data_IF_839708402683
#
_entry.id   IF_839708402683
#
_cell.length_a   1.000
_cell.length_b   1.000
_cell.length_c   1.000
_cell.angle_alpha   90.00
_cell.angle_beta   90.00
_cell.angle_gamma   90.00
#
_symmetry.space_group_name_H-M   'P 1'
#
loop_
_entity.id
_entity.type
_entity.pdbx_description
1 polymer ?
#
# COMPACT_ATOMS: atom_id res chain seq x y z
N UNK A 1 1.22 6.82 14.32
CA UNK A 1 2.20 5.97 13.48
C UNK A 1 1.41 6.98 11.99
N UNK A 2 2.84 7.05 11.46
CA UNK A 2 2.53 8.04 9.68
C UNK A 2 2.77 6.65 8.97
N UNK A 3 1.66 6.71 7.77
CA UNK A 3 2.26 5.86 6.90
C UNK A 3 3.61 6.12 6.00
N UNK A 4 4.39 7.24 6.30
CA UNK A 4 5.53 6.91 6.08
C UNK A 4 6.42 5.78 6.58
N UNK A 5 5.96 5.56 7.41
CA UNK A 5 6.80 4.75 8.24
C UNK A 5 6.68 3.34 8.26
N UNK A 6 5.34 2.77 7.65
CA UNK A 6 5.28 1.68 7.06
C UNK A 6 4.70 1.36 5.70
N UNK A 7 4.97 2.70 4.76
CA UNK A 7 5.13 1.82 3.27
C UNK A 7 6.18 1.63 2.56
N UNK A 8 5.97 1.07 1.72
CA UNK A 8 6.85 0.36 0.52
C UNK A 8 7.61 1.39 -0.19
N UNK A 9 9.01 1.25 0.07
CA UNK A 9 9.88 2.94 -0.17
C UNK A 9 10.03 2.48 -1.74
N UNK A 10 10.15 0.87 -2.18
CA UNK A 10 10.96 0.62 -3.15
C UNK A 10 9.04 0.38 -4.36
N UNK A 11 9.06 2.11 -5.28
CA UNK A 11 7.98 1.97 -6.09
C UNK A 11 8.32 1.41 -7.28
N UNK A 12 7.93 0.28 -8.38
CA UNK A 12 8.16 0.32 -9.48
C UNK A 12 6.88 1.26 -10.35
N UNK A 13 7.69 2.21 -11.18
CA UNK A 13 7.14 3.11 -11.47
C UNK A 13 7.71 3.09 -13.31
N UNK A 14 6.59 3.91 -14.15
CA UNK A 14 6.92 4.24 -15.59
C UNK A 14 6.75 5.56 -15.65
N UNK A 15 6.87 6.16 -17.15
CA UNK A 15 6.08 7.26 -17.42
C UNK A 15 5.19 6.93 -18.07
N UNK A 16 4.33 7.96 -18.66
CA UNK A 16 2.89 7.53 -19.08
C UNK A 16 2.96 7.26 -20.43
N UNK A 17 4.17 7.73 -21.07
CA UNK A 17 4.10 7.24 -22.62
C UNK A 17 4.90 6.10 -22.92
N UNK A 18 5.11 5.21 -21.90
CA UNK A 18 5.43 3.94 -22.21
C UNK A 18 4.28 2.62 -21.98
N UNK A 19 4.51 2.20 -23.38
CA UNK A 19 3.67 1.08 -24.11
C UNK A 19 2.84 0.23 -22.66
N UNK A 20 1.85 0.05 -22.91
CA UNK A 20 1.09 -1.43 -22.08
C UNK A 20 1.85 -2.51 -21.62
N UNK A 21 2.81 -2.91 -22.60
CA UNK A 21 3.32 -4.39 -23.11
C UNK A 21 4.83 -4.38 -21.99
N UNK A 22 5.26 -2.61 -22.27
CA UNK A 22 6.56 -2.43 -21.39
C UNK A 22 6.00 -2.22 -19.97
N UNK A 23 4.81 -1.98 -19.03
CA UNK A 23 4.46 -1.83 -17.98
C UNK A 23 4.15 -3.38 -17.53
N UNK A 24 3.45 -4.36 -18.04
CA UNK A 24 3.03 -5.46 -17.91
C UNK A 24 4.93 -6.03 -17.58
N UNK A 25 5.59 -5.86 -18.62
CA UNK A 25 6.50 -6.75 -18.24
C UNK A 25 8.03 -6.19 -16.86
N UNK A 26 7.45 -4.84 -16.52
CA UNK A 26 7.87 -4.59 -15.45
C UNK A 26 6.69 -5.30 -14.04
N UNK A 27 5.70 -5.23 -14.30
CA UNK A 27 4.90 -6.20 -13.44
C UNK A 27 5.51 -7.26 -13.14
N UNK A 28 5.44 -8.33 -14.27
CA UNK A 28 6.53 -9.51 -14.60
C UNK A 28 7.65 -9.27 -13.84
N UNK A 29 8.59 -8.08 -13.75
CA UNK A 29 10.02 -8.23 -13.58
C UNK A 29 10.21 -8.02 -12.29
N UNK A 30 9.24 -7.47 -11.58
CA UNK A 30 9.24 -7.00 -9.95
C UNK A 30 8.14 -7.63 -9.14
N UNK A 31 7.29 -8.37 -10.03
CA UNK A 31 6.44 -9.40 -9.42
C UNK A 31 4.98 -8.25 -8.64
N UNK A 32 4.84 -7.24 -8.88
CA UNK A 32 4.23 -6.73 -8.53
C UNK A 32 2.52 -6.33 -9.62
N UNK A 33 1.11 -6.23 -8.87
CA UNK A 33 0.44 -6.10 -9.68
C UNK A 33 -0.03 -4.72 -9.94
N UNK A 34 0.77 -3.13 -9.72
CA UNK A 34 0.46 -2.04 -9.90
C UNK A 34 1.96 -1.21 -9.91
N UNK A 35 2.09 -0.34 -11.23
CA UNK A 35 3.01 0.61 -11.21
C UNK A 35 2.45 1.91 -10.74
N UNK A 36 3.32 3.06 -10.37
CA UNK A 36 3.02 4.08 -10.41
C UNK A 36 3.38 4.91 -11.53
N UNK A 37 2.69 6.00 -12.46
CA UNK A 37 3.00 6.41 -13.44
C UNK A 37 3.31 8.15 -12.68
N UNK A 38 4.40 8.28 -13.70
CA UNK A 38 5.20 9.38 -12.44
C UNK A 38 5.84 10.33 -14.11
N UNK A 39 5.47 11.77 -13.59
CA UNK A 39 5.67 13.07 -14.10
C UNK A 39 7.11 13.61 -13.61
N UNK A 40 8.36 14.16 -14.45
CA UNK A 40 9.27 14.77 -14.07
C UNK A 40 9.28 16.00 -13.80
N UNK A 41 8.91 16.77 -12.62
CA UNK A 41 9.10 18.36 -12.36
C UNK A 41 9.90 19.08 -11.96
N UNK A 42 11.17 19.41 -12.13
CA UNK A 42 12.13 19.69 -11.95
C UNK A 42 13.29 18.86 -11.20
N UNK A 43 12.91 18.03 -11.91
CA UNK A 43 14.05 16.51 -10.98
C UNK A 43 13.42 16.18 -10.30
N UNK A 44 11.80 16.53 -9.48
CA UNK A 44 11.33 15.48 -9.01
C UNK A 44 10.26 14.55 -9.28
N UNK A 45 10.08 13.12 -9.04
CA UNK A 45 9.25 12.66 -9.92
C UNK A 45 7.67 12.65 -9.01
N UNK A 46 6.65 13.16 -9.87
CA UNK A 46 5.55 13.37 -9.02
C UNK A 46 4.73 12.04 -9.79
N UNK A 47 3.49 11.27 -8.88
CA UNK A 47 3.08 10.63 -9.37
C UNK A 47 1.66 11.11 -10.28
N UNK A 48 1.22 10.04 -11.11
CA UNK A 48 0.18 11.15 -12.19
C UNK A 48 -0.89 10.53 -12.20
N UNK A 49 -0.20 8.79 -12.07
CA UNK A 49 -1.89 7.72 -11.77
C UNK A 49 -1.00 6.37 -11.70
N UNK A 50 -2.20 5.37 -11.48
CA UNK A 50 -1.87 4.05 -11.22
C UNK A 50 -2.42 3.66 -12.11
N UNK A 51 -1.36 2.59 -12.65
CA UNK A 51 -1.57 1.11 -13.35
C UNK A 51 -1.41 -0.28 -12.97
N UNK A 52 -2.87 -0.74 -13.41
CA UNK A 52 -2.93 -2.15 -12.45
C UNK A 52 -2.77 -3.19 -13.58
N UNK A 53 -2.54 -4.41 -13.53
CA UNK A 53 -2.82 -5.55 -13.77
C UNK A 53 -4.59 -5.64 -14.29
N UNK A 54 -5.40 -5.50 -13.84
CA UNK A 54 -6.62 -5.31 -13.92
C UNK A 54 -7.41 -4.50 -14.97
N UNK A 55 -6.04 -3.63 -14.51
CA UNK A 55 -6.89 -2.32 -15.87
C UNK A 55 -5.95 -2.54 -17.32
N UNK A 56 -5.08 -3.57 -17.48
CA UNK A 56 -4.53 -3.96 -18.66
C UNK A 56 -5.81 -5.34 -19.22
N UNK A 57 -6.01 -5.91 -18.23
CA UNK A 57 -6.81 -7.56 -18.32
C UNK A 57 -8.04 -7.05 -19.25
N UNK A 58 -8.93 -5.53 -18.29
CA UNK A 58 -10.42 -5.27 -18.78
C UNK A 58 -9.89 -4.09 -19.78
N UNK A 59 -9.19 -3.46 -19.99
CA UNK A 59 -9.04 -2.52 -20.96
C UNK A 59 -8.41 -2.60 -22.11
N UNK A 60 -7.60 -3.32 -21.87
CA UNK A 60 -6.69 -4.32 -23.23
C UNK A 60 -6.98 -5.69 -23.66
N UNK A 61 -6.69 -6.03 -22.91
CA UNK A 61 -6.74 -8.03 -23.23
C UNK A 61 -8.29 -8.69 -23.66
N UNK A 62 -9.01 -7.66 -22.80
CA UNK A 62 -10.70 -8.37 -22.96
C UNK A 62 -11.04 -7.61 -24.45
N UNK A 63 -10.48 -6.25 -25.03
CA UNK A 63 -10.87 -5.70 -25.96
C UNK A 63 -9.95 -5.98 -27.62
N UNK A 64 -8.98 -6.66 -27.56
CA UNK A 64 -8.62 -7.44 -28.23
C UNK A 64 -7.13 -6.59 -28.57
N UNK A 65 -7.10 -5.20 -27.94
CA UNK A 65 -5.97 -4.46 -28.33
C UNK A 65 -4.54 -4.49 -28.24
N UNK A 66 -3.62 -4.33 -28.87
CA UNK A 66 -2.59 -3.98 -28.93
C UNK A 66 -1.80 -3.50 -28.06
N UNK A 67 -1.10 -4.45 -27.14
CA UNK A 67 -0.11 -3.58 -25.86
C UNK A 67 0.82 -2.74 -26.46
N UNK A 68 1.44 -3.42 -27.96
CA UNK A 68 2.66 -2.75 -28.48
C UNK A 68 2.44 -1.17 -28.73
N UNK A 69 1.21 -1.17 -29.14
CA UNK A 69 0.68 0.68 -29.27
C UNK A 69 -0.24 0.98 -28.31
N UNK A 70 -0.54 0.49 -27.47
CA UNK A 70 -1.11 1.20 -26.35
C UNK A 70 -0.53 1.66 -25.40
N UNK A 71 -0.68 3.05 -24.90
CA UNK A 71 -0.10 3.57 -24.12
C UNK A 71 -0.50 3.56 -22.53
N UNK A 72 0.51 3.30 -21.86
CA UNK A 72 0.19 2.67 -20.06
C UNK A 72 -0.89 3.92 -19.74
N UNK A 73 -0.48 5.45 -20.39
CA UNK A 73 -1.00 6.81 -19.60
C UNK A 73 -2.71 6.80 -20.18
N UNK A 74 -2.93 5.89 -21.38
CA UNK A 74 -4.53 5.74 -21.48
C UNK A 74 -4.98 4.89 -21.30
N UNK A 75 -4.66 3.75 -20.44
CA UNK A 75 -5.47 2.84 -19.37
C UNK A 75 -5.61 3.25 -18.05
N UNK A 76 -4.62 3.66 -17.78
CA UNK A 76 -4.61 4.10 -15.95
C UNK A 76 -5.41 5.08 -16.06
N UNK A 77 -5.50 5.28 -14.39
CA UNK A 77 -6.74 5.64 -13.63
C UNK A 77 -6.24 7.39 -14.14
N UNK A 78 -7.82 8.12 -14.57
CA UNK A 78 -7.59 9.86 -14.90
C UNK A 78 -6.91 10.62 -13.77
N UNK A 79 -7.23 10.01 -12.45
CA UNK A 79 -6.88 10.81 -11.56
C UNK A 79 -5.86 10.48 -10.28
N UNK A 80 -4.76 10.55 -9.53
CA UNK A 80 -4.33 10.27 -8.88
C UNK A 80 -4.71 10.49 -7.47
N UNK A 81 -5.12 9.60 -6.36
CA UNK A 81 -5.07 10.06 -5.59
C UNK A 81 -3.59 9.68 -4.41
N UNK A 82 -3.15 10.27 -4.06
CA UNK A 82 -2.08 10.59 -2.86
C UNK A 82 -2.24 10.61 -1.43
N UNK A 83 -1.55 10.06 -0.76
CA UNK A 83 -1.13 10.39 0.69
C UNK A 83 0.11 11.23 0.88
N UNK A 84 0.09 12.41 1.38
CA UNK A 84 1.00 12.75 2.50
C UNK A 84 2.05 11.27 3.38
N UNK A 85 3.05 11.65 3.23
CA UNK A 85 4.27 10.71 4.20
C UNK A 85 3.60 10.79 6.11
N UNK A 86 3.36 12.11 6.16
CA UNK A 86 3.05 12.36 7.35
C UNK A 86 1.78 12.16 7.64
N UNK A 87 0.72 11.74 6.94
CA UNK A 87 -1.04 11.14 7.29
C UNK A 87 -0.78 9.92 8.52
N UNK A 88 -1.95 9.99 8.78
CA UNK A 88 -2.26 8.93 9.94
C UNK A 88 -2.71 7.70 8.93
N UNK A 89 -2.72 6.20 9.90
CA UNK A 89 -3.04 5.16 8.88
C UNK A 89 -4.75 5.02 9.05
N UNK A 90 -5.52 5.76 10.29
CA UNK A 90 -6.80 6.40 10.00
C UNK A 90 -7.54 6.78 8.97
N UNK A 91 -6.69 7.85 8.59
CA UNK A 91 -7.20 9.06 7.62
C UNK A 91 -7.22 8.13 6.42
N UNK A 92 -5.82 7.68 6.14
CA UNK A 92 -5.70 6.63 5.04
C UNK A 92 -6.71 5.83 4.81
N UNK A 93 -7.15 4.83 5.74
CA UNK A 93 -8.15 3.93 5.28
C UNK A 93 -9.35 4.39 5.09
N UNK A 94 -9.80 5.73 5.71
CA UNK A 94 -10.93 6.64 5.14
C UNK A 94 -11.07 6.77 3.73
N UNK A 95 -9.73 7.50 3.93
CA UNK A 95 -9.41 7.75 2.34
C UNK A 95 -9.66 6.59 0.85
N UNK A 96 -8.92 5.59 1.05
CA UNK A 96 -9.08 4.26 0.64
C UNK A 96 -10.51 3.49 0.50
N UNK A 97 -11.16 3.77 1.67
CA UNK A 97 -12.93 3.23 1.48
C UNK A 97 -13.82 4.22 0.97
N UNK A 98 -13.17 5.96 1.41
CA UNK A 98 -14.47 6.49 0.42
C UNK A 98 -14.38 7.10 -1.02
N UNK A 99 -12.79 6.53 -1.80
CA UNK A 99 -12.23 6.66 -3.12
C UNK A 99 -12.58 5.31 -3.79
N UNK A 100 -12.57 3.70 -2.98
CA UNK A 100 -12.51 2.73 -3.50
C UNK A 100 -11.56 2.22 -4.07
N UNK A 101 -10.19 2.50 -3.58
CA UNK A 101 -9.18 2.24 -3.73
C UNK A 101 -8.43 1.29 -2.48
N UNK A 102 -7.12 0.66 -3.05
CA UNK A 102 -6.54 -0.71 -2.17
C UNK A 102 -5.03 0.23 -1.80
N UNK A 103 -4.78 1.02 -2.91
CA UNK A 103 -3.48 1.40 -2.90
C UNK A 103 -3.40 2.66 -3.15
N UNK A 104 -2.10 3.67 -2.26
CA UNK A 104 -2.18 4.88 -2.85
C UNK A 104 -0.82 5.29 -3.05
N UNK A 105 -0.02 5.99 -3.78
CA UNK A 105 1.12 6.51 -3.97
C UNK A 105 1.55 7.88 -2.35
N UNK A 106 2.29 7.32 -2.10
CA UNK A 106 2.78 8.37 -0.66
C UNK A 106 4.27 9.74 -1.24
N UNK A 107 3.67 10.91 -0.72
CA UNK A 107 4.73 11.70 -1.11
C UNK A 107 4.73 12.15 -0.47
N UNK A 108 5.74 13.30 -0.13
CA UNK A 108 6.41 14.26 0.62
C UNK A 108 6.20 15.34 0.79
N UNK A 109 6.13 16.43 1.51
CA UNK A 109 5.29 17.93 1.55
C UNK A 109 5.55 18.48 0.27
N UNK A 110 6.33 18.58 -0.77
CA UNK A 110 6.76 18.65 -2.25
C UNK A 110 5.85 17.83 -2.94
N UNK A 111 5.41 16.77 -2.25
CA UNK A 111 4.58 15.98 -3.56
C UNK A 111 5.36 15.01 -4.61
N UNK A 112 6.48 14.69 -4.03
CA UNK A 112 7.26 13.79 -4.93
C UNK A 112 7.47 12.52 -4.36
N UNK A 113 6.99 11.71 -4.99
CA UNK A 113 6.88 10.32 -4.47
C UNK A 113 7.77 9.82 -3.98
N UNK A 114 7.84 8.97 -2.92
CA UNK A 114 8.18 8.37 -1.52
C UNK A 114 8.21 7.34 -1.55
N UNK A 115 6.70 6.86 -1.61
CA UNK A 115 6.60 5.07 -1.66
C UNK A 115 5.43 4.85 -2.04
N UNK A 116 4.62 3.47 -1.72
CA UNK A 116 3.39 3.32 -1.71
C UNK A 116 3.04 2.77 -0.98
N UNK A 117 1.42 2.89 -0.38
CA UNK A 117 0.72 2.42 0.50
C UNK A 117 -0.30 1.21 0.12
N UNK A 118 -0.68 -0.36 0.46
CA UNK A 118 -1.56 -1.28 0.76
C UNK A 118 -2.06 -1.11 1.50
N UNK A 119 -3.86 -1.50 1.24
CA UNK A 119 -4.42 -1.66 2.14
C UNK A 119 -4.00 -3.12 2.99
N UNK A 120 -3.83 -3.98 2.44
CA UNK A 120 -2.94 -5.45 2.71
C UNK A 120 -1.63 -5.13 3.65
N UNK A 121 -0.65 -3.94 3.81
CA UNK A 121 0.07 -3.67 4.59
C UNK A 121 -0.19 -2.87 5.84
N UNK A 122 -1.61 -2.18 5.74
CA UNK A 122 -2.17 -1.81 6.91
C UNK A 122 -3.04 -2.93 7.89
N UNK A 123 -3.23 -4.08 7.23
CA UNK A 123 -3.87 -5.11 7.96
C UNK A 123 -2.83 -6.08 8.39
N UNK A 124 -1.47 -5.57 7.83
CA UNK A 124 -0.41 -6.53 8.63
C UNK A 124 -0.27 -5.66 9.82
N UNK A 125 -0.05 -5.02 10.04
CA UNK A 125 0.31 -3.74 11.25
C UNK A 125 -0.97 -4.08 12.32
N UNK A 126 -2.44 -4.09 11.58
CA UNK A 126 -3.53 -4.03 13.00
C UNK A 126 -3.09 -5.74 13.32
N UNK A 127 -2.61 -6.13 12.07
CA UNK A 127 -2.58 -7.96 12.82
C UNK A 127 -1.46 -8.30 14.06
N UNK A 128 -0.55 -7.60 13.29
CA UNK A 128 0.55 -7.63 14.77
C UNK A 128 0.23 -6.64 15.95
N UNK A 129 -0.29 -5.73 16.06
CA UNK A 129 -0.48 -5.02 17.12
C UNK A 129 -1.68 -5.85 17.74
N UNK A 130 -2.93 -6.22 17.05
CA UNK A 130 -4.01 -7.40 17.81
C UNK A 130 -3.02 -8.74 18.60
N UNK A 131 -2.11 -9.24 17.68
CA UNK A 131 -1.33 -10.27 18.45
C UNK A 131 -0.59 -10.03 19.50
N UNK A 132 0.28 -8.75 19.83
CA UNK A 132 0.56 -7.89 20.73
C UNK A 132 -0.33 -7.63 22.12
N UNK A 133 -1.19 -7.21 21.92
CA UNK A 133 -2.45 -6.96 22.84
C UNK A 133 -2.82 -8.52 23.38
N UNK A 134 -3.14 -9.31 22.26
CA UNK A 134 -3.41 -11.10 23.29
C UNK A 134 -2.41 -11.53 23.84
N UNK A 135 -1.03 -11.26 23.45
CA UNK A 135 0.03 -11.85 24.25
C UNK A 135 0.24 -10.94 25.72
N UNK A 136 0.24 -9.57 25.78
CA UNK A 136 0.25 -9.34 26.92
C UNK A 136 -0.81 -9.69 27.81
N UNK A 137 -2.01 -9.96 27.23
CA UNK A 137 -3.33 -10.63 28.23
C UNK A 137 -2.96 -11.58 28.71
N UNK A 138 -2.83 -12.42 27.54
CA UNK A 138 -2.18 -13.88 28.47
C UNK A 138 -0.97 -13.93 28.96
N UNK A 139 -0.03 -13.25 29.48
CA UNK A 139 1.20 -13.31 30.65
C UNK A 139 0.17 -12.59 31.57
N UNK A 140 -0.78 -11.61 31.61
CA UNK A 140 -1.16 -11.16 33.04
C UNK A 140 -1.95 -12.25 33.39
N UNK A 141 -2.83 -12.72 32.68
CA UNK A 141 -3.95 -13.93 33.26
C UNK A 141 -3.27 -15.49 33.94
N UNK A 142 -1.86 -15.31 33.28
CA UNK A 142 -1.03 -16.55 34.05
C UNK A 142 -0.01 -15.74 34.88
N UNK A 143 0.28 -14.71 35.21
CA UNK A 143 0.42 -14.21 36.45
C UNK A 143 0.06 -14.37 37.55
N UNK A 144 -1.58 -13.87 37.52
CA UNK A 144 -2.59 -13.63 38.22
C UNK A 144 -2.62 -15.28 39.03
N UNK A 145 -2.63 -15.80 37.85
CA UNK A 145 -3.01 -17.52 38.13
C UNK A 145 -1.67 -18.23 39.19
N UNK A 146 -0.56 -17.90 38.86
CA UNK A 146 0.29 -18.44 40.10
C UNK A 146 0.22 -17.64 41.11
N UNK A 147 -0.08 -15.79 41.16
CA UNK A 147 0.04 -15.14 42.35
C UNK A 147 -1.20 -16.13 43.38
N UNK A 148 -2.39 -16.32 42.52
CA UNK A 148 -3.72 -16.67 43.51
C UNK A 148 -3.42 -18.63 43.61
N UNK A 149 -2.38 -19.11 43.43
CA UNK A 149 -1.62 -20.09 43.48
C UNK A 149 -0.89 -20.05 44.86
N UNK A 150 0.28 -19.53 45.20
CA UNK A 150 1.29 -18.94 46.02
C UNK A 150 0.39 -18.40 47.69
N UNK A 151 -0.74 -18.17 46.91
CA UNK A 151 -1.79 -17.49 48.27
C UNK A 151 -2.30 -18.25 49.04
N UNK A 152 -2.99 -19.21 48.41
CA UNK A 152 -3.68 -20.34 48.66
C UNK A 152 -3.22 -21.21 49.32
N UNK A 153 -1.55 -21.57 48.90
CA UNK A 153 -0.64 -22.51 49.59
C UNK A 153 -0.28 -22.18 51.06
N UNK A 154 -0.06 -20.80 51.45
CA UNK A 154 -0.08 -20.31 52.66
C UNK A 154 -0.90 -20.26 53.71
N UNK A 155 -1.84 -20.75 53.58
CA UNK A 155 -2.85 -21.10 54.76
C UNK A 155 -2.84 -21.96 55.51
N UNK A 156 -2.09 -23.04 55.59
CA UNK A 156 -2.01 -24.31 56.09
C UNK A 156 -0.98 -24.04 57.47
#
# INVERSE_FOLDING_TARGET
>A
MAIGEICTREVVIAKRDVTVKVAAQLMREYHVGCIVLVDEQGGKRKPCSILTDRDIAVAVTALGLDPDVIRAGDVAAKEVIEMNEDAGVAETVAVMRMKGVRRLPVVDKEGTLVGIIAADDIVTLLAEEMSGLATMISREHKKEAAERRTSASGRD
#
